data_IF_896047100624
#
_entry.id   IF_896047100624
#
_cell.length_a   1.000
_cell.length_b   1.000
_cell.length_c   1.000
_cell.angle_alpha   90.00
_cell.angle_beta   90.00
_cell.angle_gamma   90.00
#
_symmetry.space_group_name_H-M   'P 1'
#
loop_
_entity.id
_entity.type
_entity.pdbx_description
1 polymer ?
#
# COMPACT_ATOMS: atom_id res chain seq x y z
N UNK A 1 0.97 -67.75 -14.30
CA UNK A 1 0.45 -66.75 -14.62
C UNK A 1 0.96 -65.99 -15.89
N UNK A 2 -0.65 -66.15 -16.98
CA UNK A 2 -0.21 -65.76 -18.01
C UNK A 2 0.00 -64.20 -18.47
N UNK A 3 0.67 -63.57 -19.06
CA UNK A 3 0.83 -62.04 -19.02
C UNK A 3 -0.16 -62.00 -19.93
N UNK A 4 -1.16 -61.05 -20.36
CA UNK A 4 -1.81 -61.06 -21.29
C UNK A 4 -1.58 -59.59 -22.32
N UNK A 5 -1.46 -60.45 -23.54
CA UNK A 5 -0.65 -59.08 -23.95
C UNK A 5 -1.72 -57.86 -24.27
N UNK A 6 -1.34 -56.78 -24.08
CA UNK A 6 -2.31 -55.63 -24.43
C UNK A 6 -2.67 -55.81 -26.09
N UNK A 7 -3.36 -55.62 -26.27
CA UNK A 7 -3.54 -55.71 -28.05
C UNK A 7 -3.50 -53.85 -28.51
N UNK A 8 -3.15 -54.19 -29.67
CA UNK A 8 -2.11 -53.03 -30.67
C UNK A 8 -3.46 -51.54 -30.29
N UNK A 9 -4.80 -51.93 -29.98
CA UNK A 9 -5.76 -51.17 -29.91
C UNK A 9 -5.86 -50.19 -28.19
N UNK A 10 -5.40 -51.25 -27.05
CA UNK A 10 -5.49 -50.47 -26.02
C UNK A 10 -3.88 -49.32 -26.07
N UNK A 11 -3.07 -49.72 -26.80
CA UNK A 11 -1.69 -48.94 -26.79
C UNK A 11 -2.07 -47.18 -27.17
N UNK A 12 -2.74 -47.64 -28.86
CA UNK A 12 -3.22 -46.30 -29.41
C UNK A 12 -4.39 -45.92 -28.52
N UNK A 13 -5.53 -46.12 -27.95
CA UNK A 13 -6.62 -45.98 -27.00
C UNK A 13 -5.86 -45.37 -25.95
N UNK A 14 -4.44 -45.54 -25.46
CA UNK A 14 -4.02 -44.84 -24.17
C UNK A 14 -2.92 -43.76 -24.71
N UNK A 15 -2.22 -43.80 -25.77
CA UNK A 15 -1.82 -43.07 -26.74
C UNK A 15 -3.02 -41.58 -27.24
N UNK A 16 -4.07 -41.83 -27.74
CA UNK A 16 -5.11 -41.01 -28.27
C UNK A 16 -5.47 -39.94 -26.22
N UNK A 17 -5.42 -40.63 -25.55
CA UNK A 17 -6.42 -40.08 -24.37
C UNK A 17 -4.92 -39.61 -23.07
N UNK A 18 -3.92 -39.70 -23.36
CA UNK A 18 -2.85 -39.30 -22.72
C UNK A 18 -2.81 -37.57 -23.52
N UNK A 19 -2.57 -37.57 -25.11
CA UNK A 19 -2.93 -36.97 -25.92
C UNK A 19 -4.01 -35.70 -25.70
N UNK A 20 -5.11 -36.48 -25.34
CA UNK A 20 -6.92 -35.57 -25.05
C UNK A 20 -6.33 -34.76 -23.60
N UNK A 21 -5.86 -35.15 -22.50
CA UNK A 21 -5.30 -34.63 -21.24
C UNK A 21 -4.03 -33.88 -21.42
N UNK A 22 -3.30 -33.89 -22.04
CA UNK A 22 -1.96 -32.65 -22.37
C UNK A 22 -2.96 -31.75 -23.04
N UNK A 23 -3.70 -31.86 -24.06
CA UNK A 23 -4.94 -30.93 -25.12
C UNK A 23 -5.43 -29.65 -23.81
N UNK A 24 -5.95 -30.34 -23.01
CA UNK A 24 -6.79 -29.81 -22.11
C UNK A 24 -6.01 -28.99 -20.93
N UNK A 25 -4.60 -30.09 -20.66
CA UNK A 25 -4.13 -28.77 -19.58
C UNK A 25 -3.31 -27.75 -20.19
N UNK A 26 -2.98 -27.98 -22.03
CA UNK A 26 -2.66 -26.56 -22.05
C UNK A 26 -3.56 -25.82 -22.58
N UNK A 27 -4.85 -26.41 -22.91
CA UNK A 27 -5.65 -25.68 -23.29
C UNK A 27 -6.42 -24.28 -21.86
N UNK A 28 -6.33 -25.24 -20.23
CA UNK A 28 -6.70 -24.50 -19.35
C UNK A 28 -5.91 -23.60 -19.19
N UNK A 29 -3.68 -24.15 -19.27
CA UNK A 29 -3.10 -22.96 -19.00
C UNK A 29 -3.17 -21.71 -20.02
N UNK A 30 -3.79 -22.09 -21.23
CA UNK A 30 -3.54 -21.15 -22.28
C UNK A 30 -4.90 -19.97 -21.58
N UNK A 31 -5.60 -20.90 -21.32
CA UNK A 31 -7.25 -20.12 -21.14
C UNK A 31 -6.85 -18.84 -19.65
N UNK A 32 -6.67 -19.68 -18.85
CA UNK A 32 -6.45 -18.70 -17.34
C UNK A 32 -5.28 -17.98 -17.70
N UNK A 33 -3.99 -18.06 -18.28
CA UNK A 33 -3.51 -16.51 -18.48
C UNK A 33 -3.73 -15.73 -19.46
N UNK A 34 -4.47 -16.13 -20.40
CA UNK A 34 -5.10 -15.03 -21.50
C UNK A 34 -6.05 -13.88 -20.88
N UNK A 35 -7.04 -14.92 -19.69
CA UNK A 35 -8.42 -14.53 -19.26
C UNK A 35 -8.55 -14.00 -18.10
N UNK A 36 -7.42 -14.31 -17.02
CA UNK A 36 -6.64 -14.05 -16.08
C UNK A 36 -5.84 -12.96 -16.12
N UNK A 37 -6.02 -11.37 -16.52
CA UNK A 37 -4.77 -10.12 -16.40
C UNK A 37 -4.97 -10.58 -14.56
N UNK A 38 -3.69 -11.45 -14.25
CA UNK A 38 -3.63 -10.92 -12.91
C UNK A 38 -2.29 -9.97 -13.70
N UNK A 39 -3.35 -8.56 -13.30
CA UNK A 39 -2.45 -7.31 -12.82
C UNK A 39 -2.54 -7.77 -11.32
N UNK A 40 -1.00 -8.16 -10.56
CA UNK A 40 -1.06 -7.49 -9.03
C UNK A 40 -1.42 -6.41 -8.88
N UNK A 41 -2.40 -5.75 -8.45
CA UNK A 41 -2.09 -3.90 -8.23
C UNK A 41 -0.88 -4.28 -7.37
N UNK A 42 -0.20 -2.61 -7.25
CA UNK A 42 0.67 -2.75 -6.71
C UNK A 42 0.26 -3.06 -4.90
N UNK A 43 1.39 -3.36 -4.17
CA UNK A 43 0.17 -3.58 -2.99
C UNK A 43 0.08 -2.11 -2.00
N UNK A 44 0.44 -1.27 -2.43
CA UNK A 44 0.49 0.65 -2.10
C UNK A 44 0.17 1.19 -3.12
N UNK A 45 -0.99 0.96 -3.64
CA UNK A 45 -2.17 1.98 -4.49
C UNK A 45 -2.59 2.66 -3.21
N UNK A 46 -2.98 4.14 -3.53
CA UNK A 46 -3.44 4.66 -2.39
C UNK A 46 -4.95 4.15 -2.57
N UNK A 47 -5.70 4.68 -1.24
CA UNK A 47 -6.93 3.78 -1.09
C UNK A 47 -8.14 5.38 -1.10
N UNK A 48 -7.25 6.47 -1.34
CA UNK A 48 -8.37 8.09 -1.04
C UNK A 48 -8.89 7.70 -2.50
N UNK A 49 -10.10 8.83 -2.28
CA UNK A 49 -10.51 9.33 -1.23
C UNK A 49 -11.18 7.67 -0.11
N UNK A 50 -10.95 8.08 1.14
CA UNK A 50 -11.33 7.33 2.09
C UNK A 50 -12.32 7.61 2.91
N UNK A 51 -13.73 6.96 3.46
CA UNK A 51 -15.01 7.75 4.12
C UNK A 51 -14.56 6.97 5.40
N UNK A 52 -14.48 6.99 6.69
CA UNK A 52 -14.30 6.25 8.12
C UNK A 52 -15.69 6.76 9.02
N UNK A 53 -15.59 6.78 10.47
CA UNK A 53 -16.60 6.65 11.14
C UNK A 53 -16.94 8.54 11.60
N UNK A 54 -15.31 8.79 11.75
CA UNK A 54 -15.11 9.89 12.00
C UNK A 54 -14.49 10.96 11.33
N UNK A 55 -13.56 10.47 10.34
CA UNK A 55 -13.26 10.73 9.40
C UNK A 55 -13.36 10.48 7.38
N UNK A 56 -13.36 11.76 6.63
CA UNK A 56 -13.18 11.43 5.51
C UNK A 56 -12.09 11.99 5.21
N UNK A 57 -11.18 11.47 4.41
CA UNK A 57 -10.01 11.28 4.11
C UNK A 57 -10.11 12.51 2.36
N UNK A 58 -9.99 12.80 2.19
CA UNK A 58 -10.18 13.60 0.83
C UNK A 58 -8.81 13.25 -0.32
N UNK A 59 -7.85 13.59 0.36
CA UNK A 59 -6.29 13.46 -0.54
C UNK A 59 -5.38 13.14 0.26
N UNK A 60 -4.40 12.56 0.06
CA UNK A 60 -3.43 12.49 0.81
C UNK A 60 -2.16 12.96 -0.76
N UNK A 61 -0.95 13.89 -0.09
CA UNK A 61 0.18 14.23 -1.46
C UNK A 61 1.35 14.19 -0.87
N UNK A 62 2.19 13.24 -0.75
CA UNK A 62 3.34 12.80 -0.12
C UNK A 62 4.46 13.09 -0.96
N UNK A 63 5.72 13.43 0.14
CA UNK A 63 7.01 13.94 -1.22
C UNK A 63 7.92 13.85 0.25
N UNK A 64 9.57 13.83 -0.27
CA UNK A 64 10.29 14.34 0.45
C UNK A 64 11.02 15.77 0.62
N UNK A 65 11.63 16.05 1.67
CA UNK A 65 12.57 17.10 2.29
C UNK A 65 13.39 16.72 2.35
N UNK A 66 14.65 17.85 2.18
CA UNK A 66 15.85 18.01 2.41
C UNK A 66 16.09 18.41 3.83
N UNK A 67 16.57 18.47 4.98
CA UNK A 67 16.96 19.31 5.78
C UNK A 67 17.94 18.56 6.01
N UNK A 68 19.65 19.21 6.23
CA UNK A 68 20.76 19.65 6.74
C UNK A 68 21.30 17.51 5.74
N UNK A 69 20.68 17.91 4.44
CA UNK A 69 21.67 16.77 3.77
C UNK A 69 21.07 15.51 3.85
N UNK A 70 20.10 15.46 4.97
CA UNK A 70 19.05 14.44 5.25
C UNK A 70 17.73 14.33 4.75
N UNK A 71 17.36 13.34 4.26
CA UNK A 71 15.82 13.79 3.48
C UNK A 71 14.67 12.50 4.36
N UNK A 72 13.87 13.56 4.51
CA UNK A 72 12.61 12.78 5.53
C UNK A 72 11.19 13.04 4.39
N UNK A 73 10.48 11.68 4.48
CA UNK A 73 9.50 11.72 4.27
C UNK A 73 8.29 12.82 4.85
N UNK A 74 7.08 13.21 4.19
CA UNK A 74 6.33 14.67 4.43
C UNK A 74 4.92 13.66 3.58
N UNK A 75 3.70 14.12 4.87
CA UNK A 75 3.04 13.66 4.12
C UNK A 75 1.67 14.75 4.47
N UNK A 76 0.68 15.42 3.48
CA UNK A 76 -0.07 16.37 3.26
C UNK A 76 -1.33 15.57 3.04
N UNK A 77 -2.39 15.80 4.58
CA UNK A 77 -3.39 15.21 4.39
C UNK A 77 -5.07 15.91 4.44
N UNK A 78 -5.28 15.92 3.59
CA UNK A 78 -6.74 16.95 3.54
C UNK A 78 -8.17 16.29 4.06
N UNK A 79 -8.86 16.30 4.78
CA UNK A 79 -10.25 15.98 5.01
C UNK A 79 -11.16 16.83 4.51
N UNK A 80 -12.13 16.25 3.52
CA UNK A 80 -13.52 16.38 3.26
C UNK A 80 -14.16 16.94 4.60
N UNK A 81 -14.53 18.47 4.75
CA UNK A 81 -15.04 18.78 6.10
C UNK A 81 -16.85 18.56 5.60
N UNK A 82 -17.20 18.16 4.77
CA UNK A 82 -18.76 18.05 4.96
C UNK A 82 -18.99 16.55 5.09
N UNK A 83 -18.06 15.77 4.89
CA UNK A 83 -18.61 14.19 5.58
C UNK A 83 -17.70 14.14 6.90
N UNK A 84 -16.55 14.89 7.06
CA UNK A 84 -15.56 14.45 8.63
C UNK A 84 -16.47 14.82 10.18
N UNK A 85 -16.37 14.44 10.63
CA UNK A 85 -16.84 15.06 11.99
C UNK A 85 -16.07 15.13 13.04
N UNK A 86 -15.98 14.56 14.34
CA UNK A 86 -15.48 15.13 15.36
C UNK A 86 -14.23 13.79 15.49
N UNK A 87 -13.20 13.86 15.63
CA UNK A 87 -12.47 12.44 16.15
C UNK A 87 -10.54 12.64 16.29
N UNK A 88 -9.79 11.88 16.15
CA UNK A 88 -8.39 11.95 15.76
C UNK A 88 -8.20 10.79 14.69
N UNK A 89 -6.83 11.65 14.42
CA UNK A 89 -5.99 10.70 13.45
C UNK A 89 -4.79 10.19 13.85
N UNK A 90 -4.00 8.90 13.68
CA UNK A 90 -3.15 8.70 13.73
C UNK A 90 -2.42 7.93 12.62
N UNK A 91 -1.36 8.57 12.32
CA UNK A 91 -0.76 8.78 11.14
C UNK A 91 0.84 7.83 11.56
N UNK A 92 1.28 6.82 10.69
CA UNK A 92 2.05 5.65 10.86
C UNK A 92 3.35 6.57 9.48
N UNK A 93 4.35 6.33 9.45
CA UNK A 93 5.32 5.78 8.07
C UNK A 93 5.84 4.28 8.24
N UNK A 94 5.63 3.62 6.97
CA UNK A 94 5.95 2.47 7.27
C UNK A 94 6.90 2.23 5.76
N UNK A 95 7.87 0.99 6.01
CA UNK A 95 8.58 0.61 5.30
C UNK A 95 8.54 -0.44 4.64
N UNK A 96 9.30 -1.03 4.07
CA UNK A 96 9.49 -2.79 3.32
C UNK A 96 7.63 -3.40 3.09
N UNK A 97 7.05 -2.54 3.05
CA UNK A 97 5.70 -3.30 2.88
C UNK A 97 5.77 -3.90 1.24
N UNK A 98 5.10 -5.05 1.09
CA UNK A 98 5.72 -5.98 -0.09
C UNK A 98 6.76 -6.50 -0.01
N UNK A 99 8.15 -6.48 0.80
CA UNK A 99 9.18 -7.71 0.52
C UNK A 99 8.50 -9.14 1.44
N UNK A 100 8.23 -9.62 0.43
CA UNK A 100 7.98 -11.63 0.64
C UNK A 100 6.99 -12.10 1.64
N UNK A 101 6.25 -11.35 2.42
CA UNK A 101 5.58 -11.63 3.27
C UNK A 101 5.36 -10.44 4.26
N UNK A 102 4.47 -9.84 3.48
CA UNK A 102 3.47 -8.43 4.15
C UNK A 102 4.55 -7.45 5.35
N UNK A 103 5.47 -7.75 5.80
CA UNK A 103 6.36 -7.00 7.34
C UNK A 103 6.53 -5.45 6.90
N UNK A 104 5.44 -5.09 7.19
CA UNK A 104 5.70 -3.99 7.16
C UNK A 104 6.31 -3.17 8.71
N UNK A 105 7.68 -2.48 8.51
CA UNK A 105 7.92 -1.76 9.76
C UNK A 105 7.27 -0.08 9.71
N UNK A 106 7.04 0.13 11.11
CA UNK A 106 7.04 1.36 11.60
C UNK A 106 8.36 2.29 11.29
N UNK A 107 8.22 3.41 10.97
CA UNK A 107 9.59 4.07 10.84
C UNK A 107 9.14 5.45 11.61
N UNK A 108 10.06 5.99 12.51
CA UNK A 108 10.13 7.22 12.93
C UNK A 108 8.61 7.08 13.99
N UNK A 109 8.03 7.93 14.25
CA UNK A 109 6.94 8.52 15.41
C UNK A 109 5.73 8.56 14.46
N UNK A 110 5.23 7.95 15.70
CA UNK A 110 3.32 8.34 15.31
C UNK A 110 2.71 9.37 15.29
N UNK A 111 2.56 10.70 14.41
CA UNK A 111 1.94 11.77 14.87
C UNK A 111 0.54 11.29 15.53
N UNK A 112 -0.54 12.36 16.45
CA UNK A 112 -1.77 12.10 16.67
C UNK A 112 -2.42 13.38 16.17
N UNK A 113 -3.39 13.68 15.87
CA UNK A 113 -3.77 14.93 15.54
C UNK A 113 -5.25 14.95 15.07
N UNK A 114 -5.87 15.91 16.52
CA UNK A 114 -7.17 16.10 16.61
C UNK A 114 -7.82 16.58 15.70
N UNK A 115 -9.25 16.71 15.30
CA UNK A 115 -10.21 17.26 14.13
C UNK A 115 -11.13 17.29 14.71
N UNK A 116 -11.94 18.58 14.39
CA UNK A 116 -13.29 18.90 15.11
C UNK A 116 -14.08 19.52 13.83
N UNK A 117 -15.05 18.53 12.70
CA UNK A 117 -16.47 19.11 12.26
C UNK A 117 -15.18 19.37 11.10
N UNK A 118 -13.99 18.45 10.56
CA UNK A 118 -13.64 18.54 9.59
C UNK A 118 -12.09 19.31 9.71
N UNK A 119 -11.73 20.24 10.17
CA UNK A 119 -11.13 21.01 10.84
C UNK A 119 -10.16 20.63 11.89
N UNK A 120 -8.51 20.56 11.53
CA UNK A 120 -7.86 20.22 12.67
C UNK A 120 -7.68 21.44 13.39
N UNK A 121 -6.26 21.24 14.60
CA UNK A 121 -6.17 22.73 15.37
C UNK A 121 -5.82 23.58 15.54
N UNK A 122 -5.00 23.87 13.67
CA UNK A 122 -4.79 24.61 12.82
C UNK A 122 -5.64 25.69 12.10
N UNK A 123 -7.12 25.13 12.34
CA UNK A 123 -8.02 26.14 11.80
C UNK A 123 -8.57 25.25 10.16
N UNK A 124 -8.13 24.61 10.02
CA UNK A 124 -7.29 23.56 8.77
C UNK A 124 -8.18 22.53 8.36
N UNK A 125 -8.65 22.43 6.89
CA UNK A 125 -8.95 21.02 6.76
C UNK A 125 -7.61 19.82 6.52
N UNK A 126 -6.52 20.49 6.14
CA UNK A 126 -5.12 20.51 5.93
C UNK A 126 -4.34 20.07 7.05
N UNK A 127 -3.50 19.19 7.58
CA UNK A 127 -2.25 19.29 7.82
C UNK A 127 -1.16 18.67 7.14
N UNK A 128 0.02 18.76 7.58
CA UNK A 128 1.12 18.18 6.94
C UNK A 128 2.06 18.02 7.69
N UNK A 129 2.71 16.39 7.95
CA UNK A 129 2.80 15.38 8.60
C UNK A 129 4.57 15.06 8.14
N UNK A 130 5.72 15.47 8.83
CA UNK A 130 6.82 14.49 8.68
C UNK A 130 7.30 13.84 9.60
N UNK A 131 8.09 12.69 8.90
CA UNK A 131 8.20 11.61 9.45
C UNK A 131 9.83 12.01 9.62
N UNK A 132 10.58 11.66 11.74
CA UNK A 132 11.32 11.81 12.07
C UNK A 132 12.17 10.90 11.71
N UNK A 133 11.78 10.12 11.29
CA UNK A 133 13.10 9.25 10.16
C UNK A 133 12.54 9.33 8.38
N UNK A 134 13.90 8.97 7.63
CA UNK A 134 14.21 9.18 6.65
C UNK A 134 15.64 8.53 6.23
N UNK A 135 16.34 8.74 5.07
CA UNK A 135 17.38 8.73 4.62
C UNK A 135 18.36 9.99 5.22
N UNK A 136 19.75 9.25 5.48
CA UNK A 136 20.80 9.77 5.86
C UNK A 136 21.10 11.13 4.27
N UNK A 137 21.09 10.71 3.81
CA UNK A 137 21.84 11.16 1.93
C UNK A 137 20.92 10.82 1.13
N UNK A 138 21.31 11.97 0.10
CA UNK A 138 20.91 11.62 -1.20
C UNK A 138 20.31 10.27 -2.39
N UNK A 139 22.20 9.32 -1.87
CA UNK A 139 22.35 8.36 -2.45
C UNK A 139 21.49 7.26 -2.56
N UNK A 140 20.58 7.24 -0.96
CA UNK A 140 19.75 6.10 -0.44
C UNK A 140 18.58 6.79 -0.93
N UNK A 141 18.23 7.86 -1.33
CA UNK A 141 17.12 8.29 -1.89
C UNK A 141 16.83 8.10 -3.23
N UNK A 142 18.17 8.45 -4.15
CA UNK A 142 18.11 7.94 -5.50
C UNK A 142 18.23 5.97 -5.48
N UNK A 143 18.51 5.60 -4.44
CA UNK A 143 17.80 4.34 -4.64
C UNK A 143 16.64 3.87 -4.38
N UNK A 144 15.53 4.57 -3.27
CA UNK A 144 14.69 4.65 -2.90
C UNK A 144 13.98 5.10 -4.42
N UNK A 145 14.04 5.99 -5.15
CA UNK A 145 13.71 6.38 -6.66
C UNK A 145 13.49 5.18 -7.59
N UNK A 146 14.71 4.43 -7.53
CA UNK A 146 15.02 3.14 -8.18
C UNK A 146 14.05 2.43 -8.24
N UNK A 147 13.26 2.42 -7.27
CA UNK A 147 12.51 0.65 -6.73
C UNK A 147 11.10 1.13 -6.81
N UNK A 148 10.26 0.39 -7.49
CA UNK A 148 8.81 0.63 -7.80
C UNK A 148 8.03 0.06 -6.64
N UNK A 149 8.26 -2.00 -6.61
CA UNK A 149 7.70 -2.31 -5.02
C UNK A 149 8.10 -2.26 -4.16
N UNK A 150 9.10 -1.54 -3.38
CA UNK A 150 9.07 -1.51 -2.08
C UNK A 150 9.37 0.08 -1.34
N UNK A 151 8.12 0.68 -2.15
CA UNK A 151 7.85 1.90 -1.94
C UNK A 151 7.44 2.66 0.00
N UNK A 152 7.96 2.88 0.41
CA UNK A 152 7.08 3.49 1.93
C UNK A 152 5.98 3.50 1.55
N UNK A 153 5.23 4.03 2.57
CA UNK A 153 3.86 4.02 2.91
C UNK A 153 2.91 4.86 3.61
N UNK A 154 2.30 5.82 3.76
CA UNK A 154 1.46 6.44 5.12
C UNK A 154 0.21 5.52 5.16
N UNK A 155 0.23 4.98 6.57
CA UNK A 155 -0.97 4.98 6.83
C UNK A 155 -1.80 5.77 7.89
N UNK A 156 -2.81 6.20 7.36
CA UNK A 156 -3.70 7.10 8.47
C UNK A 156 -4.76 5.73 9.15
N UNK A 157 -5.16 5.94 10.00
CA UNK A 157 -6.18 5.29 11.44
C UNK A 157 -6.75 6.30 11.93
N UNK A 158 -8.11 6.04 12.35
CA UNK A 158 -9.02 7.04 12.59
C UNK A 158 -9.49 6.33 13.87
N UNK A 159 -9.79 6.99 15.19
CA UNK A 159 -10.50 7.21 16.27
C UNK A 159 -11.57 8.49 16.91
N UNK A 160 -12.12 7.84 17.96
CA UNK A 160 -13.06 8.50 18.54
C UNK A 160 -11.96 9.76 19.44
N UNK A 161 -12.57 11.11 19.57
CA UNK A 161 -12.36 12.09 19.43
C UNK A 161 -11.72 12.03 21.01
N UNK A 162 -10.41 12.40 21.70
CA UNK A 162 -9.95 11.44 22.87
C UNK A 162 -9.40 10.35 23.23
N UNK A 163 -9.50 9.91 21.82
CA UNK A 163 -8.62 8.17 21.87
C UNK A 163 -6.90 8.55 22.51
N UNK A 164 -6.87 7.29 23.32
CA UNK A 164 -5.42 7.42 23.71
C UNK A 164 -4.79 6.25 23.29
N UNK A 165 -5.40 5.06 24.05
CA UNK A 165 -4.92 3.29 23.11
C UNK A 165 -4.70 3.33 21.66
N UNK A 166 -3.60 2.42 21.53
CA UNK A 166 -3.20 2.72 20.05
C UNK A 166 -5.03 1.08 19.58
N UNK A 167 -5.35 0.51 20.27
CA UNK A 167 -6.51 -0.17 20.22
C UNK A 167 -7.40 0.41 19.30
N UNK A 168 -7.80 1.52 20.21
CA UNK A 168 -9.12 2.71 19.86
C UNK A 168 -8.60 3.29 18.26
N UNK A 169 -8.05 2.64 17.42
CA UNK A 169 -7.25 3.12 16.07
C UNK A 169 -7.95 2.61 15.42
N UNK A 170 -8.39 2.43 14.27
CA UNK A 170 -8.71 1.52 12.97
C UNK A 170 -8.13 1.95 11.71
N UNK A 171 -7.77 1.44 10.96
CA UNK A 171 -7.46 1.67 9.32
C UNK A 171 -8.11 2.18 8.73
N UNK A 172 -8.31 3.75 8.31
CA UNK A 172 -8.63 4.31 7.18
C UNK A 172 -8.53 4.29 5.80
N UNK A 173 -7.49 5.16 5.42
CA UNK A 173 -6.59 5.53 4.76
C UNK A 173 -5.19 5.28 4.49
N UNK A 174 -4.05 5.06 3.43
CA UNK A 174 -2.85 4.66 3.17
C UNK A 174 -2.50 5.82 1.74
N UNK A 175 -1.34 5.94 1.89
CA UNK A 175 -0.80 5.91 0.12
C UNK A 175 0.43 6.13 0.40
N UNK A 176 1.20 5.60 -1.01
CA UNK A 176 2.60 5.39 -1.37
C UNK A 176 2.76 6.80 -1.08
N UNK A 177 4.43 6.88 -0.14
CA UNK A 177 5.26 8.19 -0.67
C UNK A 177 5.80 8.18 -1.66
N UNK A 178 5.51 8.85 -2.17
CA UNK A 178 5.98 9.58 -3.83
C UNK A 178 7.63 9.82 -3.63
N UNK A 179 8.27 9.64 -4.49
CA UNK A 179 9.95 10.00 -4.38
C UNK A 179 10.18 10.93 -5.10
N UNK A 180 9.52 12.38 -4.64
CA UNK A 180 9.50 13.73 -5.31
C UNK A 180 10.43 14.66 -4.28
N UNK A 181 11.15 15.25 -4.30
CA UNK A 181 11.92 15.77 -3.79
C UNK A 181 11.18 17.28 -3.70
N UNK A 182 10.42 17.60 -3.00
CA UNK A 182 10.30 19.25 -2.78
C UNK A 182 11.36 20.02 -2.00
N UNK A 183 11.79 21.20 -2.64
CA UNK A 183 13.13 22.36 -2.17
C UNK A 183 12.11 22.55 -1.00
N UNK A 184 13.34 22.80 0.25
CA UNK A 184 12.53 23.52 1.66
C UNK A 184 12.03 24.64 1.09
N UNK A 185 10.58 24.69 1.62
CA UNK A 185 9.78 26.47 1.55
C UNK A 185 10.66 27.21 2.77
N UNK A 186 11.56 28.28 2.72
CA UNK A 186 11.76 28.97 3.60
C UNK A 186 10.87 29.41 3.90
N UNK A 187 10.76 28.81 5.29
CA UNK A 187 9.42 29.92 5.91
C UNK A 187 10.45 31.20 7.45
#
# INVERSE_FOLDING_TARGET
MEKKKSSLIEYVSMAIAVLLLLSLAIYFVTYTTTHTKIVSEPIYQSNVPAEGKYAAVDSITTHWVEINEALYPVAVITLDPSKSRSGSLRIFFRTNVGALADISKIVGDSNTSKFKDGLFENGESTITVQCTKGFANMAEFLGYKAQDDSRWVIEIREGKGGSRSSSDFIKLAHAPIEPTLLAESKG
#
